data_IF_970001765866
#
_entry.id   IF_970001765866
#
_cell.length_a   1.000
_cell.length_b   1.000
_cell.length_c   1.000
_cell.angle_alpha   90.00
_cell.angle_beta   90.00
_cell.angle_gamma   90.00
#
_symmetry.space_group_name_H-M   'P 1'
#
loop_
_entity.id
_entity.type
_entity.pdbx_description
1 polymer ?
#
# COMPACT_ATOMS: atom_id res chain seq x y z
N UNK A 1 26.50 61.55 -42.81
CA UNK A 1 25.28 62.04 -42.78
C UNK A 1 24.90 62.99 -41.99
N UNK A 2 25.10 63.94 -42.21
CA UNK A 2 24.79 65.83 -41.59
C UNK A 2 23.01 65.96 -41.79
N UNK A 3 22.35 66.54 -40.54
CA UNK A 3 22.69 67.17 -39.43
C UNK A 3 21.26 67.93 -38.92
N UNK A 4 22.01 68.93 -37.97
CA UNK A 4 21.11 70.48 -37.25
C UNK A 4 19.85 70.44 -37.41
N UNK A 5 19.79 70.76 -35.61
CA UNK A 5 19.40 72.03 -34.87
C UNK A 5 18.14 72.37 -35.26
N UNK A 6 17.40 73.07 -34.57
CA UNK A 6 17.67 74.00 -33.28
C UNK A 6 16.17 73.83 -32.16
N UNK A 7 16.00 74.70 -30.87
CA UNK A 7 16.03 75.32 -30.17
C UNK A 7 13.86 75.86 -30.97
N UNK A 8 13.24 76.44 -30.07
CA UNK A 8 13.19 76.61 -28.15
C UNK A 8 11.41 77.22 -28.21
N UNK A 9 11.66 77.48 -26.95
CA UNK A 9 10.34 78.01 -26.46
C UNK A 9 8.98 77.57 -25.93
N UNK A 10 9.14 77.69 -24.71
CA UNK A 10 7.70 78.13 -23.70
C UNK A 10 6.91 79.21 -24.58
N UNK A 11 5.77 79.14 -24.00
CA UNK A 11 4.56 79.62 -23.07
C UNK A 11 3.15 79.03 -23.62
N UNK A 12 2.52 78.53 -22.14
CA UNK A 12 1.47 79.55 -21.89
C UNK A 12 0.80 78.45 -21.30
N UNK A 13 0.05 79.07 -20.16
CA UNK A 13 -1.02 78.72 -19.23
C UNK A 13 -1.58 79.21 -19.82
N UNK A 14 -3.15 78.89 -19.57
CA UNK A 14 -4.63 78.87 -19.60
C UNK A 14 -5.07 77.91 -19.39
N UNK A 15 -5.85 78.40 -18.33
CA UNK A 15 -7.02 77.42 -17.37
C UNK A 15 -8.83 77.36 -18.00
N UNK A 16 -9.21 76.37 -18.41
CA UNK A 16 -10.61 75.89 -18.32
C UNK A 16 -10.81 74.84 -17.77
N UNK A 17 -12.15 75.03 -16.21
CA UNK A 17 -12.48 73.92 -15.50
C UNK A 17 -13.79 73.58 -15.99
N UNK A 18 -13.12 72.57 -16.61
CA UNK A 18 -14.98 71.57 -16.28
C UNK A 18 -15.29 70.58 -15.62
N UNK A 19 -15.57 70.70 -14.33
CA UNK A 19 -16.05 69.35 -13.59
C UNK A 19 -17.10 68.99 -13.88
N UNK A 20 -16.99 67.25 -13.89
CA UNK A 20 -17.82 66.34 -13.73
C UNK A 20 -18.11 64.91 -14.29
N UNK A 21 -17.80 63.96 -13.40
CA UNK A 21 -17.97 62.47 -13.43
C UNK A 21 -16.98 61.86 -13.65
N UNK A 22 -16.53 61.67 -12.26
CA UNK A 22 -15.55 60.23 -11.42
C UNK A 22 -16.59 59.63 -11.69
N UNK A 23 -16.84 58.64 -12.60
CA UNK A 23 -17.32 56.83 -12.45
C UNK A 23 -16.23 56.44 -11.90
N UNK A 24 -16.57 56.20 -10.45
CA UNK A 24 -15.66 55.07 -9.93
C UNK A 24 -16.20 53.69 -10.56
N UNK A 25 -15.35 53.12 -11.92
CA UNK A 25 -15.57 51.71 -12.10
C UNK A 25 -15.13 50.65 -11.14
N UNK A 26 -15.89 50.39 -10.40
CA UNK A 26 -15.36 49.20 -8.97
C UNK A 26 -14.99 48.29 -10.16
N UNK A 27 -13.58 48.03 -10.43
CA UNK A 27 -13.30 46.75 -11.10
C UNK A 27 -13.09 45.80 -10.06
N UNK A 28 -14.46 45.65 -9.75
CA UNK A 28 -14.44 43.53 -9.00
C UNK A 28 -13.48 42.80 -10.02
N UNK A 29 -11.74 42.44 -9.30
CA UNK A 29 -11.33 41.59 -10.01
C UNK A 29 -11.97 40.24 -10.66
N UNK A 30 -12.38 40.52 -11.66
CA UNK A 30 -12.73 39.14 -12.33
C UNK A 30 -11.81 37.96 -11.41
N UNK A 31 -12.92 37.77 -10.34
CA UNK A 31 -11.90 36.06 -9.68
C UNK A 31 -11.98 35.27 -11.48
N UNK A 32 -10.63 35.05 -11.63
CA UNK A 32 -10.51 33.82 -12.73
C UNK A 32 -10.97 32.86 -12.24
N UNK A 33 -12.50 32.14 -12.77
CA UNK A 33 -12.65 31.02 -13.06
C UNK A 33 -11.52 29.92 -13.06
N UNK A 34 -10.62 29.62 -12.02
CA UNK A 34 -9.71 28.64 -12.48
C UNK A 34 -10.39 27.63 -13.65
N UNK A 35 -9.72 27.27 -14.37
CA UNK A 35 -9.94 26.40 -15.16
C UNK A 35 -9.44 25.20 -14.16
N UNK A 36 -10.33 23.88 -14.28
CA UNK A 36 -9.93 22.71 -13.63
C UNK A 36 -8.68 22.22 -13.15
N UNK A 37 -8.61 22.23 -12.01
CA UNK A 37 -6.95 22.01 -11.24
C UNK A 37 -6.91 20.80 -10.75
N UNK A 38 -5.47 20.00 -11.42
CA UNK A 38 -5.18 19.01 -11.23
C UNK A 38 -4.34 19.37 -9.62
N UNK A 39 -4.79 17.86 -8.81
CA UNK A 39 -4.49 17.60 -7.34
C UNK A 39 -3.30 16.23 -7.20
N UNK A 40 -2.48 15.90 -6.34
CA UNK A 40 -1.84 14.90 -6.34
C UNK A 40 -1.76 14.44 -5.14
N UNK A 41 -2.03 12.57 -5.06
CA UNK A 41 -2.58 11.67 -4.05
C UNK A 41 -1.47 10.83 -4.37
N UNK A 42 -0.14 10.63 -3.89
CA UNK A 42 0.53 9.58 -3.84
C UNK A 42 -0.12 8.39 -3.03
N UNK A 43 -0.07 6.98 -3.82
CA UNK A 43 -0.95 5.86 -3.40
C UNK A 43 0.51 4.61 -2.58
N UNK A 44 0.32 4.82 -1.60
CA UNK A 44 1.92 4.14 -0.77
C UNK A 44 2.93 4.58 -0.89
N UNK A 45 4.23 4.25 -0.59
CA UNK A 45 5.58 4.47 0.14
C UNK A 45 6.64 3.52 0.59
N UNK A 46 7.27 3.64 0.15
CA UNK A 46 8.51 2.74 0.69
C UNK A 46 9.43 2.07 -0.08
N UNK A 47 9.80 1.09 -0.15
CA UNK A 47 11.05 -0.20 -0.84
C UNK A 47 9.98 -1.04 -1.74
N UNK A 48 8.56 -1.19 -0.85
CA UNK A 48 7.90 -2.10 -1.48
C UNK A 48 8.56 -4.11 -1.65
N UNK A 49 9.38 -3.74 -1.06
CA UNK A 49 9.87 -5.21 -1.45
C UNK A 49 10.17 -5.82 -0.17
N UNK A 50 10.49 -5.07 0.95
CA UNK A 50 10.76 -5.61 2.59
C UNK A 50 9.97 -5.08 3.41
N UNK A 51 9.92 -3.39 3.26
CA UNK A 51 8.83 -2.30 3.87
C UNK A 51 8.14 -1.64 2.71
N UNK A 52 6.62 -1.83 3.03
CA UNK A 52 5.64 -1.33 2.71
C UNK A 52 5.04 -0.03 3.47
N UNK A 53 4.73 1.39 2.82
CA UNK A 53 3.80 1.95 3.93
C UNK A 53 2.40 2.27 3.18
N UNK A 54 1.56 1.86 3.88
CA UNK A 54 0.27 1.74 3.29
C UNK A 54 -0.93 2.43 3.62
N UNK A 55 -0.65 3.58 2.83
CA UNK A 55 -0.80 5.46 3.50
C UNK A 55 -1.26 6.07 2.22
N UNK A 56 -2.40 6.63 2.42
CA UNK A 56 -2.22 7.58 0.79
C UNK A 56 -1.42 9.13 1.62
N UNK A 57 -1.05 9.99 0.67
CA UNK A 57 0.23 10.70 1.04
C UNK A 57 -0.66 12.22 -0.19
N UNK A 58 -1.13 13.31 0.43
CA UNK A 58 -1.84 12.49 1.56
C UNK A 58 -3.06 12.36 1.90
N UNK A 59 -3.56 12.11 3.19
CA UNK A 59 -4.80 11.17 3.13
C UNK A 59 -5.95 11.64 2.66
N UNK A 60 -5.67 13.02 2.97
CA UNK A 60 -6.97 14.37 2.64
C UNK A 60 -6.56 15.43 1.86
N UNK A 61 -7.40 15.98 0.98
CA UNK A 61 -7.43 16.81 0.49
C UNK A 61 -8.73 17.93 0.67
N UNK A 62 -8.81 19.41 0.23
CA UNK A 62 -9.95 19.90 -0.53
C UNK A 62 -10.07 20.56 -1.45
N UNK A 63 -10.79 20.53 -2.40
CA UNK A 63 -11.14 20.55 -3.68
C UNK A 63 -11.90 21.56 -4.34
N UNK A 64 -12.42 21.80 -5.44
CA UNK A 64 -13.62 22.25 -6.51
C UNK A 64 -14.45 21.27 -6.86
N UNK A 65 -15.30 20.92 -7.12
CA UNK A 65 -16.34 20.59 -8.33
C UNK A 65 -15.30 20.90 -9.48
N UNK A 66 -15.43 19.62 -10.37
CA UNK A 66 -14.52 19.78 -11.57
C UNK A 66 -13.22 19.55 -11.33
N UNK A 67 -12.75 19.61 -10.18
CA UNK A 67 -11.07 19.06 -10.71
C UNK A 67 -10.69 17.88 -10.82
N UNK A 68 -9.61 17.60 -10.89
CA UNK A 68 -8.76 15.64 -11.19
C UNK A 68 -8.28 15.68 -10.14
N UNK A 69 -8.12 14.30 -9.92
CA UNK A 69 -7.39 14.03 -8.45
C UNK A 69 -6.53 13.22 -9.56
N UNK A 70 -5.14 12.78 -9.11
CA UNK A 70 -4.31 12.25 -9.66
C UNK A 70 -3.58 11.02 -8.94
N UNK A 71 -3.98 9.91 -8.40
CA UNK A 71 -3.09 8.95 -7.64
C UNK A 71 -2.01 8.37 -8.56
N UNK A 72 -0.86 8.85 -8.16
CA UNK A 72 0.40 8.52 -8.32
C UNK A 72 0.87 6.87 -7.79
N UNK A 73 1.17 6.01 -8.03
CA UNK A 73 1.27 4.42 -7.62
C UNK A 73 2.92 4.84 -6.68
N UNK A 74 2.67 4.29 -5.70
CA UNK A 74 4.13 4.24 -4.99
C UNK A 74 4.38 2.61 -4.69
N UNK A 75 2.97 1.46 -4.89
CA UNK A 75 3.52 0.58 -4.21
C UNK A 75 2.17 -0.32 -5.00
N UNK A 76 1.81 -1.37 -4.72
CA UNK A 76 1.01 -2.29 -5.38
C UNK A 76 -0.86 -2.10 -4.71
N UNK A 77 -1.91 -0.89 -4.03
CA UNK A 77 -3.13 -1.26 -4.25
C UNK A 77 -3.77 -0.54 -4.91
N UNK A 78 -5.39 0.06 -4.37
CA UNK A 78 -6.20 0.41 -4.56
C UNK A 78 -6.61 2.06 -4.72
N UNK A 79 -7.44 2.02 -5.38
CA UNK A 79 -7.88 3.61 -5.09
C UNK A 79 -9.26 3.24 -5.44
N UNK A 80 -10.57 2.95 -4.38
CA UNK A 80 -11.71 2.51 -4.52
C UNK A 80 -12.80 3.59 -3.79
N UNK A 81 -13.34 4.11 -4.45
CA UNK A 81 -14.81 4.79 -3.84
C UNK A 81 -15.95 3.70 -4.13
N UNK A 82 -16.60 3.71 -3.07
CA UNK A 82 -18.14 2.89 -3.07
C UNK A 82 -17.80 1.32 -3.53
N UNK A 83 -17.16 1.06 -2.68
CA UNK A 83 -16.86 -0.87 -3.06
C UNK A 83 -18.26 -1.40 -2.86
N UNK A 84 -18.65 -2.11 -4.01
CA UNK A 84 -19.93 -3.00 -3.38
C UNK A 84 -19.57 -4.25 -3.07
N UNK A 85 -20.52 -4.43 -2.21
CA UNK A 85 -20.49 -5.10 -1.24
C UNK A 85 -21.15 -6.56 -1.18
N UNK A 86 -21.37 -6.80 -2.57
CA UNK A 86 -21.02 -8.38 -3.27
C UNK A 86 -19.80 -8.91 -3.99
N UNK A 87 -18.51 -7.50 -3.70
CA UNK A 87 -17.66 -7.80 -4.18
C UNK A 87 -16.43 -8.18 -3.02
N UNK A 88 -15.29 -9.23 -2.88
CA UNK A 88 -14.23 -9.21 -2.46
C UNK A 88 -12.81 -8.92 -3.15
N UNK A 89 -12.08 -8.62 -2.17
CA UNK A 89 -10.61 -8.53 -3.02
C UNK A 89 -10.23 -8.95 -4.12
N UNK A 90 -10.62 -10.88 -4.25
CA UNK A 90 -10.46 -11.42 -5.87
C UNK A 90 -11.19 -10.57 -6.76
N UNK A 91 -12.09 -9.85 -6.34
CA UNK A 91 -12.55 -9.35 -7.58
C UNK A 91 -11.95 -8.28 -8.31
N UNK A 92 -10.95 -7.44 -6.89
CA UNK A 92 -10.43 -6.31 -7.34
C UNK A 92 -8.73 -6.54 -7.81
N UNK A 93 -8.59 -7.84 -7.63
CA UNK A 93 -7.00 -8.09 -8.05
C UNK A 93 -7.42 -8.70 -9.52
N UNK A 94 -8.22 -9.07 -9.78
CA UNK A 94 -8.82 -9.45 -11.55
C UNK A 94 -9.44 -8.20 -12.29
N UNK A 95 -9.57 -8.67 -13.29
CA UNK A 95 -10.02 -7.43 -14.42
C UNK A 95 -11.34 -7.01 -14.30
N UNK A 96 -12.38 -7.42 -13.16
CA UNK A 96 -13.08 -6.54 -12.37
C UNK A 96 -12.90 -5.66 -11.49
N UNK A 97 -11.80 -5.57 -10.94
CA UNK A 97 -11.70 -4.36 -10.13
C UNK A 97 -11.03 -2.87 -10.34
N UNK A 98 -10.80 -2.88 -12.01
CA UNK A 98 -10.81 -1.73 -12.50
C UNK A 98 -11.80 -1.27 -13.29
N UNK A 99 -12.44 0.10 -12.90
CA UNK A 99 -13.60 0.77 -12.90
C UNK A 99 -12.99 2.20 -13.35
N UNK A 100 -12.44 2.57 -14.47
CA UNK A 100 -12.12 3.89 -14.26
C UNK A 100 -13.10 5.06 -14.72
N UNK A 101 -13.14 6.39 -14.70
CA UNK A 101 -14.37 6.77 -14.73
C UNK A 101 -14.61 8.51 -13.71
N UNK A 102 -15.23 9.31 -13.93
CA UNK A 102 -15.40 10.37 -13.01
C UNK A 102 -16.33 9.64 -11.89
N UNK A 103 -15.83 9.84 -10.59
CA UNK A 103 -16.70 10.14 -9.61
C UNK A 103 -18.14 11.40 -10.13
N UNK A 104 -18.83 10.90 -10.62
CA UNK A 104 -20.40 12.26 -10.67
C UNK A 104 -21.63 12.18 -10.49
N UNK A 105 -21.67 11.32 -9.32
CA UNK A 105 -22.40 11.12 -8.02
C UNK A 105 -21.82 10.55 -7.10
N UNK A 106 -22.42 10.74 -5.81
CA UNK A 106 -22.10 10.29 -4.50
C UNK A 106 -21.78 8.30 -4.69
N UNK A 107 -22.57 7.64 -4.83
CA UNK A 107 -22.37 6.16 -4.63
C UNK A 107 -21.80 5.51 -5.84
N UNK A 108 -21.28 5.90 -6.74
CA UNK A 108 -20.75 5.53 -8.52
C UNK A 108 -19.58 4.79 -7.43
N UNK A 109 -19.12 3.21 -7.67
CA UNK A 109 -18.26 2.69 -7.95
C UNK A 109 -17.18 3.28 -8.88
N UNK A 110 -15.97 3.65 -8.75
CA UNK A 110 -14.80 4.49 -9.35
C UNK A 110 -13.59 3.22 -8.44
N UNK A 111 -12.60 2.50 -9.40
CA UNK A 111 -11.52 1.71 -8.37
C UNK A 111 -10.62 2.02 -9.72
N UNK A 112 -9.57 2.03 -8.90
CA UNK A 112 -8.40 1.97 -9.81
C UNK A 112 -7.31 1.06 -8.76
N UNK A 113 -6.47 0.15 -10.12
CA UNK A 113 -5.55 -0.38 -9.54
C UNK A 113 -4.20 -0.66 -10.86
N UNK A 114 -3.13 -0.61 -10.39
CA UNK A 114 -2.15 -0.27 -10.97
C UNK A 114 -1.55 -1.66 -11.97
N UNK A 115 -2.76 -1.32 -13.01
CA UNK A 115 -2.07 -2.65 -13.82
C UNK A 115 -1.50 -2.24 -14.91
N UNK A 116 -0.24 -2.85 -15.02
CA UNK A 116 0.75 -2.31 -16.09
C UNK A 116 1.66 -3.46 -15.61
N UNK A 117 2.87 -3.99 -16.70
CA UNK A 117 4.41 -4.88 -16.60
C UNK A 117 5.11 -4.56 -15.68
N UNK A 118 5.43 -5.00 -14.46
CA UNK A 118 6.55 -4.61 -13.50
C UNK A 118 7.24 -3.82 -14.12
N UNK A 119 7.78 -3.02 -15.18
CA UNK A 119 9.24 -2.44 -15.55
C UNK A 119 8.61 -1.44 -16.15
N UNK A 120 7.21 -0.98 -16.44
CA UNK A 120 7.13 0.11 -16.71
C UNK A 120 6.81 1.21 -16.05
N UNK A 121 7.02 2.44 -15.88
CA UNK A 121 6.48 3.67 -15.14
C UNK A 121 4.52 3.92 -14.87
N UNK A 122 4.30 3.21 -14.04
CA UNK A 122 2.77 2.78 -13.49
C UNK A 122 2.03 4.12 -13.74
N UNK A 123 1.03 4.47 -15.21
CA UNK A 123 0.47 5.35 -15.57
C UNK A 123 -0.49 6.03 -14.15
N UNK A 124 -0.99 7.65 -13.64
CA UNK A 124 -1.33 7.72 -12.37
C UNK A 124 -2.86 7.29 -12.94
N UNK A 125 -3.53 6.99 -11.75
CA UNK A 125 -5.01 6.42 -12.43
C UNK A 125 -5.96 8.30 -11.60
N UNK A 126 -6.90 8.99 -12.63
CA UNK A 126 -7.58 10.19 -12.80
C UNK A 126 -8.27 10.04 -12.46
N UNK A 127 -9.01 10.85 -11.45
CA UNK A 127 -10.45 10.67 -11.12
C UNK A 127 -11.06 12.45 -10.95
N UNK A 128 -11.75 12.24 -12.65
CA UNK A 128 -12.97 13.99 -12.03
C UNK A 128 -13.58 13.89 -11.12
N UNK A 129 -13.82 15.21 -10.13
CA UNK A 129 -14.80 14.66 -9.11
C UNK A 129 -15.72 16.30 -9.67
N UNK A 130 -16.63 15.36 -10.05
CA UNK A 130 -18.24 15.83 -10.52
C UNK A 130 -18.88 15.56 -9.60
N UNK A 131 -18.81 15.65 -8.38
CA UNK A 131 -19.95 15.37 -6.85
C UNK A 131 -20.41 17.11 -6.64
N UNK A 132 -21.17 17.04 -5.84
CA UNK A 132 -21.54 18.65 -5.01
C UNK A 132 -20.82 18.17 -4.29
N UNK A 133 -20.62 19.61 -3.22
CA UNK A 133 -19.93 19.52 -2.16
C UNK A 133 -20.39 19.10 -1.04
N UNK A 134 -19.30 18.12 -0.54
CA UNK A 134 -19.91 17.11 0.32
C UNK A 134 -18.33 16.05 0.83
N UNK A 135 -18.10 15.62 1.64
CA UNK A 135 -17.27 14.39 1.95
C UNK A 135 -16.79 13.06 1.59
N UNK A 136 -15.99 12.98 0.56
CA UNK A 136 -15.93 11.96 -0.79
C UNK A 136 -15.43 10.55 -0.01
N UNK A 137 -15.09 9.45 0.94
CA UNK A 137 -14.49 8.45 1.17
C UNK A 137 -13.76 7.65 0.05
N UNK A 138 -12.82 7.19 -0.02
CA UNK A 138 -12.25 6.05 -0.59
C UNK A 138 -11.03 4.99 0.19
N UNK A 139 -10.69 4.11 -0.11
CA UNK A 139 -9.54 3.65 0.53
C UNK A 139 -9.27 2.43 -0.33
N UNK A 140 -7.80 1.60 -0.43
CA UNK A 140 -7.60 0.81 -0.85
C UNK A 140 -8.38 -0.37 -0.66
N UNK A 141 -8.33 -1.82 -1.09
CA UNK A 141 -8.94 -3.12 -0.74
C UNK A 141 -8.34 -3.97 -0.28
N UNK A 142 -6.79 -3.94 -0.27
CA UNK A 142 -6.15 -4.77 0.45
C UNK A 142 -5.60 -4.54 1.39
N UNK A 143 -5.15 -2.99 2.07
CA UNK A 143 -4.67 -2.97 3.47
C UNK A 143 -5.82 -2.01 4.44
N UNK A 144 -6.06 -2.85 5.19
CA UNK A 144 -7.80 -2.35 6.15
C UNK A 144 -7.67 -1.11 6.81
N UNK A 145 -6.50 -0.75 6.68
CA UNK A 145 -6.12 0.65 7.61
C UNK A 145 -5.95 1.71 6.33
N UNK A 146 -6.07 1.65 5.24
CA UNK A 146 -5.63 2.58 3.93
C UNK A 146 -6.75 3.31 3.49
N UNK A 147 -6.94 4.59 4.08
CA UNK A 147 -8.29 5.38 4.18
C UNK A 147 -7.82 6.50 3.73
N UNK A 148 -8.60 6.89 2.94
CA UNK A 148 -8.38 8.43 2.15
C UNK A 148 -9.64 9.23 2.10
N UNK A 149 -9.81 10.75 1.97
CA UNK A 149 -10.85 11.55 1.53
C UNK A 149 -10.95 12.46 1.01
N UNK A 150 -11.82 12.86 -0.05
CA UNK A 150 -11.57 14.58 -0.38
C UNK A 150 -13.13 14.76 -0.28
N UNK A 151 -12.51 16.50 0.54
CA UNK A 151 -13.82 17.05 0.65
C UNK A 151 -14.42 18.13 -0.71
N UNK A 152 -14.98 18.02 -1.46
CA UNK A 152 -15.58 18.97 -1.96
C UNK A 152 -16.37 20.16 -1.67
N UNK A 153 -15.86 21.63 -1.91
CA UNK A 153 -16.73 22.82 -1.40
C UNK A 153 -16.35 23.59 -2.31
N UNK A 154 -17.36 25.09 -2.18
CA UNK A 154 -16.91 26.34 -2.68
C UNK A 154 -16.46 27.39 -1.96
N UNK A 155 -15.86 28.02 -2.89
CA UNK A 155 -14.76 29.13 -2.76
C UNK A 155 -13.13 28.82 -2.25
N UNK A 156 -12.52 29.53 -1.28
CA UNK A 156 -11.18 29.90 -1.02
C UNK A 156 -10.80 27.90 -0.12
N UNK A 157 -9.85 27.25 -1.09
CA UNK A 157 -9.09 26.23 -0.41
C UNK A 157 -8.53 26.46 1.10
N UNK A 158 -7.97 25.08 1.67
CA UNK A 158 -7.40 25.90 2.58
C UNK A 158 -5.76 25.32 2.24
N UNK A 159 -5.53 25.11 1.81
CA UNK A 159 -4.34 24.73 0.78
C UNK A 159 -4.26 24.56 -0.65
N UNK A 160 -3.02 24.87 -1.11
CA UNK A 160 -2.85 24.54 -2.23
C UNK A 160 -2.39 23.41 -2.70
N UNK A 161 -1.93 22.30 -3.80
CA UNK A 161 -1.62 21.70 -4.34
C UNK A 161 -0.22 20.99 -4.29
N UNK A 162 0.51 22.43 -4.39
CA UNK A 162 1.60 22.41 -3.59
C UNK A 162 1.81 22.18 -2.15
N UNK A 163 1.19 22.58 -1.31
CA UNK A 163 1.24 22.50 0.23
C UNK A 163 0.68 21.26 0.24
N UNK A 164 -0.10 20.67 0.42
CA UNK A 164 -0.66 19.29 0.18
C UNK A 164 0.59 18.15 -0.38
N UNK A 165 1.61 17.95 -1.11
CA UNK A 165 2.75 17.99 -1.56
C UNK A 165 3.48 17.81 -0.41
N UNK A 166 3.60 18.77 -0.07
CA UNK A 166 4.40 19.00 1.11
C UNK A 166 4.27 18.45 2.12
N UNK A 167 3.47 18.49 2.38
CA UNK A 167 2.47 17.60 3.78
C UNK A 167 2.97 16.01 3.33
N UNK A 168 2.37 15.74 2.42
CA UNK A 168 2.62 14.34 2.01
C UNK A 168 4.18 14.11 1.83
N UNK A 169 5.13 14.63 1.56
CA UNK A 169 6.38 14.51 1.95
C UNK A 169 7.16 14.26 2.78
N UNK A 170 6.66 14.86 4.19
CA UNK A 170 7.22 15.09 5.59
C UNK A 170 6.74 14.09 6.34
N UNK A 171 5.18 13.12 5.65
CA UNK A 171 4.36 12.53 6.31
C UNK A 171 5.34 11.11 6.22
N UNK A 172 5.92 11.15 4.57
CA UNK A 172 6.63 9.50 4.18
C UNK A 172 7.37 9.87 5.02
N UNK A 173 8.43 10.80 5.19
CA UNK A 173 9.76 11.22 5.78
C UNK A 173 9.50 10.22 7.24
N UNK A 174 8.37 11.01 8.03
CA UNK A 174 8.16 10.63 9.08
C UNK A 174 7.50 9.07 9.24
N UNK A 175 6.99 8.03 8.52
CA UNK A 175 6.74 7.16 8.87
C UNK A 175 7.99 6.16 8.18
N UNK A 176 8.47 7.15 7.19
CA UNK A 176 9.50 5.71 7.15
C UNK A 176 10.29 5.56 7.96
N UNK A 177 10.86 7.09 8.65
CA UNK A 177 11.39 6.85 10.35
C UNK A 177 11.07 6.01 11.13
N UNK A 178 9.31 6.20 11.58
CA UNK A 178 8.92 5.49 12.53
C UNK A 178 9.16 3.92 11.72
N UNK A 179 9.14 3.42 10.66
CA UNK A 179 9.42 2.11 10.27
C UNK A 179 10.89 1.57 10.70
N UNK A 180 11.80 1.63 10.39
CA UNK A 180 12.89 1.79 10.53
C UNK A 180 13.08 1.43 12.35
N UNK A 181 12.77 2.36 13.27
CA UNK A 181 12.55 2.13 14.29
C UNK A 181 11.98 1.42 15.05
N UNK A 182 10.75 0.58 14.38
CA UNK A 182 9.76 -0.64 14.48
C UNK A 182 10.59 -1.71 14.03
N UNK A 183 11.00 -1.51 13.00
CA UNK A 183 11.61 -2.95 12.70
C UNK A 183 12.93 -3.34 13.14
N UNK A 184 13.63 -2.41 13.36
CA UNK A 184 15.18 -2.76 14.71
C UNK A 184 14.70 -3.56 16.26
N UNK A 185 13.23 -2.92 16.78
CA UNK A 185 12.92 -3.50 17.51
C UNK A 185 12.10 -4.72 17.43
N UNK A 186 11.26 -5.01 16.54
CA UNK A 186 10.59 -6.48 16.49
C UNK A 186 12.23 -7.17 16.12
N UNK A 187 13.65 -6.86 15.26
CA UNK A 187 14.34 -7.72 15.01
C UNK A 187 15.13 -7.90 16.33
N UNK A 188 14.98 -7.19 17.49
CA UNK A 188 16.04 -7.18 18.59
C UNK A 188 15.06 -8.09 19.52
N UNK A 189 13.91 -7.93 19.36
CA UNK A 189 12.55 -8.65 20.28
C UNK A 189 12.31 -10.03 20.28
N UNK A 190 12.22 -10.49 18.93
CA UNK A 190 12.48 -11.79 18.22
C UNK A 190 14.04 -12.85 18.24
N UNK A 191 14.97 -11.96 18.30
CA UNK A 191 16.46 -12.35 18.85
C UNK A 191 16.58 -12.51 19.98
N UNK A 192 15.42 -12.51 21.02
CA UNK A 192 15.48 -13.00 22.52
C UNK A 192 14.25 -13.60 22.53
N UNK A 193 14.03 -14.50 21.86
CA UNK A 193 12.72 -14.72 21.79
C UNK A 193 12.53 -16.42 21.00
N UNK A 194 12.46 -17.68 22.20
CA UNK A 194 13.12 -18.86 21.70
C UNK A 194 11.34 -19.38 21.12
N UNK A 195 11.41 -20.34 20.42
CA UNK A 195 10.81 -21.29 19.71
C UNK A 195 9.24 -20.67 19.52
N UNK A 196 9.74 -19.62 18.56
CA UNK A 196 8.45 -18.30 17.84
C UNK A 196 8.79 -17.69 16.79
N UNK A 197 8.35 -17.96 15.68
CA UNK A 197 9.00 -17.17 14.36
C UNK A 197 7.87 -15.77 13.92
N UNK A 198 8.06 -14.85 13.92
CA UNK A 198 6.87 -13.84 13.62
C UNK A 198 7.19 -14.17 11.74
N UNK A 199 5.59 -13.83 11.08
CA UNK A 199 5.82 -14.25 9.69
C UNK A 199 4.86 -12.72 9.18
N UNK A 200 5.70 -11.72 8.94
CA UNK A 200 4.93 -10.96 8.55
C UNK A 200 5.52 -9.99 9.82
N UNK A 201 5.15 -8.62 9.95
CA UNK A 201 5.07 -7.86 10.97
C UNK A 201 4.68 -6.17 10.10
N UNK A 202 4.18 -5.77 11.42
CA UNK A 202 3.97 -4.19 11.17
C UNK A 202 3.21 -3.13 12.30
N UNK A 203 3.17 -2.17 11.87
CA UNK A 203 1.82 -1.53 12.52
C UNK A 203 0.23 -1.13 11.83
N UNK A 204 -0.32 0.05 11.90
CA UNK A 204 -1.38 0.44 10.98
C UNK A 204 -1.11 1.40 9.87
N UNK A 205 0.37 1.59 9.48
CA UNK A 205 0.66 1.86 8.56
C UNK A 205 2.19 1.43 7.56
N UNK A 206 3.16 0.92 8.62
CA UNK A 206 4.14 0.12 8.13
C UNK A 206 4.14 -1.44 7.92
N UNK A 207 4.14 -2.07 6.93
CA UNK A 207 4.76 -3.46 7.16
C UNK A 207 5.97 -3.70 6.88
N UNK A 208 6.02 -5.09 7.15
CA UNK A 208 6.93 -5.72 6.69
C UNK A 208 7.13 -7.18 6.29
N UNK A 209 7.37 -7.01 4.94
CA UNK A 209 7.07 -8.74 4.66
C UNK A 209 8.72 -9.28 4.68
N UNK A 210 8.98 -10.07 5.73
CA UNK A 210 9.64 -10.79 6.32
C UNK A 210 9.66 -11.43 7.47
N UNK A 211 10.68 -12.82 7.91
CA UNK A 211 9.93 -13.61 9.36
C UNK A 211 11.04 -12.82 10.02
N UNK A 212 10.72 -12.85 11.43
CA UNK A 212 11.52 -12.85 12.41
C UNK A 212 11.59 -13.51 13.34
N UNK A 213 12.77 -13.91 13.72
CA UNK A 213 14.41 -13.85 12.83
C UNK A 213 13.96 -15.16 11.56
N UNK A 214 14.83 -14.15 10.64
CA UNK A 214 15.18 -15.61 9.20
C UNK A 214 15.85 -16.16 9.33
N UNK A 215 16.95 -16.01 10.53
CA UNK A 215 17.76 -17.84 11.04
C UNK A 215 17.05 -18.24 11.96
N UNK A 216 16.72 -19.79 12.26
CA UNK A 216 16.43 -20.24 13.69
C UNK A 216 17.48 -21.39 13.92
N UNK A 217 17.37 -21.63 15.19
CA UNK A 217 18.06 -22.98 15.56
C UNK A 217 16.95 -23.74 16.41
N UNK A 218 16.68 -24.66 16.01
CA UNK A 218 16.09 -25.50 16.93
C UNK A 218 16.47 -26.90 16.86
N UNK A 219 16.32 -28.01 18.02
CA UNK A 219 16.53 -29.50 18.60
C UNK A 219 15.20 -30.07 17.75
N UNK A 220 15.69 -31.23 17.66
CA UNK A 220 14.94 -32.55 17.04
C UNK A 220 14.00 -32.72 18.53
N UNK A 221 12.73 -32.63 18.21
CA UNK A 221 11.58 -32.44 19.51
C UNK A 221 11.58 -31.12 19.53
N UNK A 222 11.60 -30.14 19.34
CA UNK A 222 10.85 -29.07 19.37
C UNK A 222 10.09 -28.31 18.89
N UNK A 223 9.16 -27.79 18.98
CA UNK A 223 7.79 -27.43 18.59
C UNK A 223 8.77 -25.37 17.63
N UNK A 224 8.63 -25.27 16.64
CA UNK A 224 8.67 -23.52 16.09
C UNK A 224 7.29 -23.32 15.93
N UNK A 225 6.56 -22.35 16.36
CA UNK A 225 5.26 -21.60 16.17
C UNK A 225 5.48 -20.32 15.46
N UNK A 226 5.18 -20.14 14.54
CA UNK A 226 5.31 -19.16 13.22
C UNK A 226 3.76 -18.41 13.39
N UNK A 227 3.96 -17.37 13.68
CA UNK A 227 3.08 -16.10 14.45
C UNK A 227 2.75 -14.89 13.21
N UNK A 228 1.85 -14.91 12.60
CA UNK A 228 1.01 -13.91 11.93
C UNK A 228 1.19 -12.19 12.02
N UNK A 229 2.25 -11.88 12.47
CA UNK A 229 2.59 -10.35 12.74
C UNK A 229 1.63 -9.30 12.11
N UNK A 230 1.40 -9.53 10.69
CA UNK A 230 1.01 -8.38 9.83
C UNK A 230 -0.35 -8.57 9.56
N UNK A 231 -0.95 -6.87 10.00
CA UNK A 231 -2.50 -7.00 9.55
C UNK A 231 -2.81 -6.21 8.17
N UNK A 232 -1.86 -6.37 7.72
CA UNK A 232 -2.41 -5.88 6.06
C UNK A 232 -2.09 -6.63 4.98
N UNK A 233 -1.08 -7.67 4.61
CA UNK A 233 -1.19 -8.88 4.07
C UNK A 233 -1.25 -10.26 4.27
N UNK A 234 -1.63 -11.10 3.79
CA UNK A 234 -1.49 -12.68 4.42
C UNK A 234 -0.11 -13.42 4.15
N UNK A 235 0.49 -14.08 4.88
CA UNK A 235 1.73 -14.83 4.65
C UNK A 235 1.66 -16.48 4.68
N UNK A 236 2.74 -17.14 4.35
CA UNK A 236 2.91 -18.34 4.58
C UNK A 236 3.68 -18.89 5.13
N UNK A 237 3.90 -20.19 5.86
CA UNK A 237 5.20 -20.98 6.33
C UNK A 237 5.31 -22.39 5.24
N UNK A 238 5.93 -22.25 4.25
CA UNK A 238 6.49 -22.67 3.26
C UNK A 238 7.35 -23.51 2.87
N UNK A 239 7.70 -25.19 3.65
CA UNK A 239 8.93 -25.55 3.00
C UNK A 239 9.07 -26.74 1.74
N UNK A 240 9.42 -26.84 0.98
CA UNK A 240 10.03 -27.43 -0.36
C UNK A 240 9.13 -26.59 -1.42
N UNK A 241 9.15 -27.82 -2.54
CA UNK A 241 8.26 -27.26 -3.59
C UNK A 241 6.61 -27.52 -3.18
N UNK A 242 5.86 -26.88 -3.05
CA UNK A 242 4.50 -27.10 -2.78
C UNK A 242 3.61 -27.31 -4.60
N UNK A 243 2.72 -28.29 -4.80
CA UNK A 243 2.16 -28.65 -5.72
C UNK A 243 1.41 -26.99 -5.99
N UNK A 244 1.10 -26.66 -7.34
CA UNK A 244 0.48 -25.87 -7.88
C UNK A 244 1.00 -24.44 -7.69
N UNK A 245 0.14 -23.42 -7.78
CA UNK A 245 0.11 -21.77 -8.03
C UNK A 245 -0.03 -21.34 -6.71
N UNK A 246 1.04 -20.81 -5.88
CA UNK A 246 0.79 -20.60 -4.35
C UNK A 246 0.01 -19.01 -4.06
N UNK A 247 -0.16 -18.44 -5.29
CA UNK A 247 -0.38 -17.05 -5.52
C UNK A 247 -1.63 -17.45 -5.83
N UNK A 248 -2.30 -18.72 -6.53
CA UNK A 248 -3.86 -18.47 -6.61
C UNK A 248 -4.50 -18.60 -5.42
N UNK A 249 -5.77 -17.84 -4.71
CA UNK A 249 -5.89 -17.99 -3.29
C UNK A 249 -6.91 -19.13 -3.51
N UNK A 250 -7.57 -20.11 -4.77
CA UNK A 250 -8.06 -21.08 -4.51
C UNK A 250 -7.34 -22.29 -3.80
N UNK A 251 -5.90 -22.22 -4.05
CA UNK A 251 -4.76 -23.20 -3.28
C UNK A 251 -4.23 -22.66 -2.62
N UNK A 252 -3.76 -21.44 -2.37
CA UNK A 252 -2.92 -20.99 -1.04
C UNK A 252 -3.44 -20.43 -0.01
N UNK A 253 -4.76 -21.19 0.16
CA UNK A 253 -5.18 -20.23 1.51
C UNK A 253 -5.48 -21.01 2.01
N UNK A 254 -5.57 -22.66 1.31
CA UNK A 254 -5.67 -23.88 2.51
C UNK A 254 -4.27 -24.34 2.79
N UNK A 255 -3.79 -24.90 3.77
CA UNK A 255 -2.43 -25.74 4.18
C UNK A 255 -2.43 -26.93 3.11
N UNK A 256 -1.24 -27.18 2.87
CA UNK A 256 -0.69 -28.08 1.52
C UNK A 256 0.21 -29.11 1.72
N UNK A 257 0.26 -30.04 0.58
CA UNK A 257 1.80 -30.91 1.27
C UNK A 257 1.48 -31.98 1.86
N UNK A 258 2.41 -33.02 1.87
CA UNK A 258 2.30 -34.26 2.36
C UNK A 258 3.09 -34.34 3.60
N UNK A 259 3.51 -33.64 3.95
CA UNK A 259 4.87 -33.47 5.01
C UNK A 259 4.07 -33.19 6.45
N UNK A 260 3.96 -33.69 7.44
CA UNK A 260 3.50 -33.71 8.92
C UNK A 260 3.74 -32.88 9.54
N UNK A 261 3.25 -31.67 9.86
CA UNK A 261 3.80 -30.58 10.67
C UNK A 261 4.14 -31.07 12.19
N UNK A 262 3.57 -32.60 12.84
CA UNK A 262 3.63 -32.56 14.08
C UNK A 262 4.80 -33.36 13.76
N UNK A 263 5.78 -33.62 13.02
CA UNK A 263 6.28 -34.65 12.57
C UNK A 263 7.43 -33.98 11.69
N UNK A 264 7.66 -32.91 11.11
CA UNK A 264 8.47 -32.59 9.99
C UNK A 264 9.58 -33.33 9.70
N UNK A 265 10.28 -33.91 8.84
CA UNK A 265 11.80 -34.66 8.44
C UNK A 265 12.26 -34.11 7.60
N UNK A 266 11.69 -32.44 7.36
CA UNK A 266 12.61 -31.72 6.31
C UNK A 266 12.65 -32.51 4.83
N UNK A 267 11.72 -33.34 4.18
CA UNK A 267 11.73 -34.36 3.11
C UNK A 267 10.35 -34.06 2.13
N UNK A 268 9.26 -33.62 2.67
CA UNK A 268 7.96 -33.79 2.21
C UNK A 268 7.57 -32.29 2.41
N UNK A 269 7.31 -31.49 0.55
CA UNK A 269 6.57 -30.29 0.95
C UNK A 269 5.59 -29.77 1.73
N UNK A 270 5.47 -28.99 2.93
CA UNK A 270 4.53 -28.60 3.94
C UNK A 270 4.47 -26.79 3.26
N UNK A 271 3.17 -26.52 3.50
CA UNK A 271 2.62 -25.14 3.89
C UNK A 271 1.36 -24.88 4.74
N UNK A 272 1.64 -24.14 5.24
CA UNK A 272 0.55 -23.14 6.48
C UNK A 272 -0.43 -22.95 5.43
N UNK A 273 -0.43 -22.85 4.60
CA UNK A 273 -1.29 -22.06 3.72
C UNK A 273 -1.59 -20.60 4.05
N UNK A 274 -2.49 -19.32 3.87
CA UNK A 274 -2.60 -18.12 4.25
C UNK A 274 -2.62 -18.07 5.46
N UNK A 275 -1.65 -17.34 6.31
CA UNK A 275 -1.92 -16.71 7.58
C UNK A 275 -2.84 -15.54 7.67
N UNK A 276 -3.69 -15.17 8.22
CA UNK A 276 -3.95 -14.34 8.11
C UNK A 276 -5.35 -14.16 9.68
N UNK A 277 -5.79 -12.40 9.98
CA UNK A 277 -6.40 -12.29 11.15
C UNK A 277 -8.01 -12.66 10.03
N UNK A 278 -8.96 -12.48 11.26
CA UNK A 278 -10.28 -12.13 11.38
C UNK A 278 -11.01 -11.37 10.66
N UNK A 279 -9.96 -10.29 10.77
CA UNK A 279 -10.16 -8.81 10.62
C UNK A 279 -9.71 -8.79 8.88
N UNK A 280 -9.04 -8.95 8.68
CA UNK A 280 -8.52 -9.38 7.07
C UNK A 280 -9.93 -10.17 6.36
N UNK A 281 -9.92 -11.17 6.95
CA UNK A 281 -11.37 -12.00 6.52
C UNK A 281 -12.39 -11.32 6.15
N UNK A 282 -12.46 -10.42 7.12
CA UNK A 282 -13.71 -9.49 6.97
C UNK A 282 -14.10 -8.13 6.13
N UNK A 283 -12.60 -7.40 6.41
CA UNK A 283 -12.22 -6.61 5.46
C UNK A 283 -11.77 -7.22 4.15
N UNK A 284 -11.49 -7.88 3.35
CA UNK A 284 -11.55 -8.84 1.94
C UNK A 284 -12.93 -9.18 1.47
N UNK A 285 -14.02 -9.70 2.32
CA UNK A 285 -14.94 -9.89 2.02
C UNK A 285 -14.93 -10.96 1.85
N UNK A 286 -14.38 -12.14 2.15
CA UNK A 286 -13.77 -13.63 1.84
C UNK A 286 -15.23 -14.15 1.61
N UNK A 287 -15.85 -13.96 2.27
CA UNK A 287 -17.47 -15.25 2.93
C UNK A 287 -18.22 -14.72 1.04
N UNK A 288 -17.70 -13.98 0.49
CA UNK A 288 -18.99 -14.08 -0.69
C UNK A 288 -17.72 -14.13 -2.12
N UNK A 289 -16.58 -14.95 -1.83
CA UNK A 289 -15.84 -15.44 -2.85
C UNK A 289 -15.79 -17.05 -2.64
N UNK A 290 -15.03 -17.34 -3.84
CA UNK A 290 -14.42 -18.66 -3.91
C UNK A 290 -13.74 -19.58 -2.75
N UNK A 291 -13.52 -18.69 -1.83
CA UNK A 291 -12.91 -18.93 -1.02
C UNK A 291 -13.45 -18.64 0.39
N UNK A 292 -14.82 -18.91 0.72
CA UNK A 292 -15.64 -18.76 1.69
C UNK A 292 -15.76 -19.50 2.95
N UNK A 293 -15.09 -20.47 2.67
CA UNK A 293 -14.72 -21.66 3.21
C UNK A 293 -13.43 -21.68 4.38
N UNK A 294 -12.51 -20.57 4.10
CA UNK A 294 -11.65 -20.55 4.95
C UNK A 294 -11.60 -20.07 6.21
N UNK A 295 -11.01 -20.17 6.68
CA UNK A 295 -10.98 -20.58 8.36
C UNK A 295 -9.79 -19.74 8.79
N UNK A 296 -9.66 -18.15 9.23
CA UNK A 296 -8.46 -17.65 9.13
C UNK A 296 -7.81 -18.03 10.58
N UNK A 297 -6.10 -18.01 10.72
CA UNK A 297 -5.43 -18.83 10.86
C UNK A 297 -4.28 -17.90 11.48
N UNK A 298 -3.83 -17.22 12.50
CA UNK A 298 -2.63 -17.03 13.01
C UNK A 298 -1.44 -17.26 13.69
N UNK A 299 -1.73 -18.59 13.13
CA UNK A 299 -0.11 -19.45 13.83
C UNK A 299 -0.39 -20.40 13.05
N UNK A 300 0.85 -21.24 13.11
CA UNK A 300 1.51 -22.03 12.16
C UNK A 300 2.41 -23.02 13.02
N UNK A 301 2.67 -24.21 13.84
CA UNK A 301 3.61 -24.60 14.36
C UNK A 301 4.14 -25.97 13.64
N UNK A 302 5.22 -25.99 13.90
CA UNK A 302 6.05 -27.35 13.23
C UNK A 302 6.69 -28.04 14.30
N UNK A 303 6.40 -29.32 14.34
CA UNK A 303 8.09 -30.08 15.33
C UNK A 303 8.86 -31.10 14.25
N UNK A 304 10.15 -31.15 14.80
CA UNK A 304 11.28 -31.64 13.81
C UNK A 304 11.67 -32.94 14.45
N UNK A 305 11.31 -33.88 13.43
CA UNK A 305 11.18 -35.33 14.11
C UNK A 305 12.41 -35.74 13.37
N UNK A 306 13.47 -35.30 13.10
CA UNK A 306 14.77 -36.01 12.98
C UNK A 306 15.79 -34.72 12.53
N UNK A 307 17.23 -34.60 13.21
CA UNK A 307 18.35 -33.61 12.31
C UNK A 307 18.22 -33.76 10.59
N UNK A 308 18.58 -33.09 10.45
CA UNK A 308 18.24 -33.01 8.68
C UNK A 308 19.90 -33.44 8.25
N UNK A 309 19.25 -33.95 6.74
CA UNK A 309 20.54 -34.21 5.79
C UNK A 309 21.28 -33.35 5.50
N UNK A 310 23.04 -33.39 4.71
CA UNK A 310 23.86 -32.89 4.90
C UNK A 310 24.12 -31.62 4.34
N UNK A 311 24.07 -30.90 5.26
CA UNK A 311 24.35 -29.26 5.75
C UNK A 311 22.83 -28.50 6.73
N UNK A 312 22.83 -29.25 7.09
CA UNK A 312 22.40 -29.31 8.62
C UNK A 312 20.79 -27.77 8.23
N UNK A 313 20.59 -27.33 6.96
CA UNK A 313 19.49 -26.54 6.69
C UNK A 313 18.42 -26.39 6.35
N UNK A 314 17.21 -26.52 6.70
CA UNK A 314 15.92 -26.28 6.04
C UNK A 314 15.63 -24.91 5.91
N UNK A 315 15.15 -24.99 4.34
CA UNK A 315 14.78 -23.21 3.66
C UNK A 315 13.43 -23.84 4.12
N UNK A 316 12.82 -22.64 4.10
CA UNK A 316 11.54 -22.28 3.85
C UNK A 316 11.39 -20.46 3.16
N UNK A 317 10.30 -20.49 3.13
CA UNK A 317 9.54 -18.93 2.65
C UNK A 317 8.13 -18.50 2.66
N UNK A 318 7.69 -17.38 2.34
CA UNK A 318 6.67 -17.03 1.72
C UNK A 318 6.03 -16.85 1.24
N UNK A 319 5.00 -17.96 -0.01
CA UNK A 319 4.68 -18.34 -1.74
C UNK A 319 4.08 -17.00 -1.94
N UNK A 320 3.58 -16.03 -1.53
CA UNK A 320 3.24 -14.80 -2.03
C UNK A 320 4.72 -13.86 -2.32
N UNK A 321 5.11 -13.67 -1.25
CA UNK A 321 6.41 -13.02 -1.30
C UNK A 321 7.88 -13.42 -1.77
N UNK A 322 8.24 -14.90 -1.73
CA UNK A 322 9.03 -15.04 -1.96
C UNK A 322 8.88 -16.12 -2.94
N UNK A 323 10.17 -17.36 -3.22
CA UNK A 323 10.10 -18.35 -4.31
C UNK A 323 11.30 -19.19 -3.82
N UNK A 324 10.47 -20.57 -4.46
CA UNK A 324 12.06 -21.44 -4.23
C UNK A 324 12.38 -21.52 -5.43
N UNK A 325 14.02 -21.25 -5.82
CA UNK A 325 14.58 -21.94 -7.02
C UNK A 325 14.62 -23.11 -7.25
N UNK A 326 15.08 -23.69 -8.40
CA UNK A 326 14.91 -24.98 -8.95
C UNK A 326 16.70 -25.46 -7.92
N UNK A 327 17.90 -24.61 -7.93
CA UNK A 327 18.58 -24.93 -7.36
C UNK A 327 18.61 -25.24 -6.03
N UNK A 328 17.28 -25.01 -5.74
CA UNK A 328 16.69 -25.44 -4.03
C UNK A 328 16.67 -23.98 -3.25
N UNK A 329 17.58 -23.22 -3.11
CA UNK A 329 17.82 -21.88 -2.56
C UNK A 329 16.28 -21.07 -2.87
N UNK A 330 16.02 -20.22 -0.98
CA UNK A 330 14.71 -19.39 -1.32
C UNK A 330 15.10 -18.08 -1.29
N UNK A 331 14.53 -16.92 -1.99
CA UNK A 331 14.68 -16.02 -1.88
C UNK A 331 13.21 -14.77 -1.72
N UNK A 332 13.54 -13.69 -1.24
CA UNK A 332 12.50 -12.61 -1.03
C UNK A 332 12.12 -13.04 0.53
N UNK A 333 11.03 -13.11 0.56
CA UNK A 333 10.64 -13.46 1.79
C UNK A 333 11.18 -15.28 2.36
N UNK A 334 11.75 -14.73 2.94
CA UNK A 334 12.05 -16.32 3.52
C UNK A 334 13.46 -16.59 4.88
N UNK A 335 13.46 -17.62 5.10
CA UNK A 335 14.62 -17.95 6.32
C UNK A 335 14.82 -19.52 6.11
N UNK A 336 15.65 -19.83 7.03
CA UNK A 336 16.21 -20.99 7.22
C UNK A 336 16.68 -21.81 8.82
N UNK A 337 15.57 -22.80 8.77
CA UNK A 337 15.93 -23.77 10.18
C UNK A 337 17.40 -24.45 10.54
N UNK A 338 18.13 -24.65 11.48
CA UNK A 338 18.63 -25.44 11.94
C UNK A 338 18.51 -26.69 12.59
N UNK A 339 18.38 -27.48 12.61
CA UNK A 339 17.69 -28.35 13.02
C UNK A 339 19.01 -29.29 13.97
N UNK A 340 19.13 -29.32 14.82
CA UNK A 340 20.41 -29.84 15.66
C UNK A 340 20.20 -31.00 16.58
N UNK A 341 20.52 -32.35 16.62
CA UNK A 341 20.12 -33.31 17.34
C UNK A 341 19.32 -32.56 18.69
N UNK A 342 18.92 -33.75 19.24
CA UNK A 342 18.11 -33.83 20.47
C UNK A 342 19.27 -33.75 21.42
N UNK A 343 18.91 -33.33 22.63
CA UNK A 343 19.43 -32.75 23.77
C UNK A 343 20.61 -34.31 24.43
N UNK A 344 20.81 -34.68 24.78
CA UNK A 344 21.87 -35.73 25.29
C UNK A 344 21.65 -35.62 26.98
N UNK A 345 20.41 -35.86 27.52
CA UNK A 345 19.87 -35.79 29.14
C UNK A 345 20.48 -37.26 29.46
#
# INVERSE_FOLDING_TARGET
>A
MLPFIARARTLGLSMALATAGLGVVATVPASAVAGPTKWDIQVGAGNEVDTGLNRFYPSDITIHRGDTVSFGWGGFHTVTFNPPATKSILDYLGPGGFSPGPLDSAGKFVSGVPLGPPSAELPHFNVLIDVPAGKYHFQCMLHQFMHGSITVKSGTLPRTNDENITLANAQIAADTKRATALDARLTRHASATDGQALVGAGDKVAEFVKFYPTSITVRVGDALTFKDGDLHEPHTVTFGPVPGDPRDPAFGVFPSGPGNPNAYDGTSPLSSGFLFHQSQYNYWNLKVSAVSAAVPRTEFSVTFAKPTMPGNVINFYCALHGALLPNGDVVGMSGHITVLPASDD
#
